data_IF_191895239480
#
_entry.id   IF_191895239480
#
_cell.length_a   1.000
_cell.length_b   1.000
_cell.length_c   1.000
_cell.angle_alpha   90.00
_cell.angle_beta   90.00
_cell.angle_gamma   90.00
#
_symmetry.space_group_name_H-M   'P 1'
#
loop_
_entity.id
_entity.type
_entity.pdbx_description
1 polymer ?
#
# COMPACT_ATOMS: atom_id res chain seq x y z
N UNK A 1 -10.95 2.33 -14.81
CA UNK A 1 -10.92 1.26 -15.20
C UNK A 1 -10.91 0.05 -14.06
N UNK A 2 -12.14 -1.08 -13.78
CA UNK A 2 -11.47 -1.85 -12.64
C UNK A 2 -10.35 -3.16 -13.40
N UNK A 3 -9.50 -3.41 -11.84
CA UNK A 3 -8.55 -4.81 -11.71
C UNK A 3 -9.23 -5.74 -12.26
N UNK A 4 -8.27 -6.53 -13.54
CA UNK A 4 -9.13 -8.00 -14.02
C UNK A 4 -7.83 -9.02 -13.98
N UNK A 5 -8.51 -10.54 -13.23
CA UNK A 5 -7.17 -11.49 -13.13
C UNK A 5 -6.32 -11.54 -14.11
N UNK A 6 -6.71 -11.17 -15.67
CA UNK A 6 -5.86 -11.32 -16.62
C UNK A 6 -4.99 -10.35 -16.68
N UNK A 7 -5.18 -9.14 -16.06
CA UNK A 7 -4.48 -8.14 -16.25
C UNK A 7 -2.76 -8.04 -15.45
N UNK A 8 -3.30 -8.96 -14.28
CA UNK A 8 -1.98 -9.47 -13.22
C UNK A 8 -1.41 -10.28 -14.00
N UNK A 9 0.20 -9.81 -14.24
CA UNK A 9 1.40 -10.44 -14.79
C UNK A 9 1.16 -12.14 -13.68
N UNK A 10 2.00 -13.07 -14.08
CA UNK A 10 1.87 -14.27 -13.36
C UNK A 10 3.72 -14.85 -13.40
N UNK A 11 4.28 -15.18 -12.05
CA UNK A 11 5.63 -15.63 -11.93
C UNK A 11 5.57 -16.87 -12.48
N UNK A 12 6.86 -17.05 -12.95
CA UNK A 12 7.56 -17.88 -14.04
C UNK A 12 8.30 -18.83 -13.04
N UNK A 13 8.37 -20.72 -12.86
CA UNK A 13 9.04 -21.58 -11.72
C UNK A 13 10.11 -20.98 -11.81
N UNK A 14 11.00 -20.86 -12.79
CA UNK A 14 11.96 -20.67 -12.93
C UNK A 14 12.42 -19.17 -12.33
N UNK A 15 11.87 -18.23 -12.88
CA UNK A 15 12.53 -17.09 -11.85
C UNK A 15 12.16 -17.43 -9.81
N UNK A 16 11.03 -17.53 -9.74
CA UNK A 16 11.54 -18.43 -8.51
C UNK A 16 12.15 -19.06 -7.70
N UNK A 17 12.63 -20.01 -8.38
CA UNK A 17 13.75 -21.12 -7.82
C UNK A 17 14.97 -20.20 -7.86
N UNK A 18 15.45 -19.11 -8.84
CA UNK A 18 16.43 -18.53 -9.14
C UNK A 18 16.53 -17.62 -7.51
N UNK A 19 15.54 -16.99 -7.35
CA UNK A 19 15.62 -16.15 -6.10
C UNK A 19 15.49 -17.21 -4.98
N UNK A 20 15.12 -17.88 -4.75
CA UNK A 20 15.38 -19.00 -3.70
C UNK A 20 16.93 -18.93 -2.92
N UNK A 21 17.83 -18.88 -3.55
CA UNK A 21 19.15 -19.03 -3.72
C UNK A 21 20.07 -17.43 -2.91
N UNK A 22 18.99 -16.10 -2.66
CA UNK A 22 19.16 -15.00 -1.99
C UNK A 22 18.37 -15.50 -0.58
N UNK A 23 18.57 -13.75 0.04
CA UNK A 23 17.63 -13.74 1.04
C UNK A 23 16.30 -13.09 0.96
N UNK A 24 15.47 -14.09 0.82
CA UNK A 24 13.77 -13.21 0.33
C UNK A 24 12.98 -14.11 1.23
N UNK A 25 11.93 -13.47 1.80
CA UNK A 25 10.84 -13.71 2.79
C UNK A 25 10.35 -14.93 1.63
N UNK A 26 9.83 -16.42 2.41
CA UNK A 26 9.40 -17.04 2.03
C UNK A 26 7.81 -17.08 1.65
N UNK A 27 7.51 -17.33 0.55
CA UNK A 27 5.65 -16.26 -0.40
C UNK A 27 5.19 -17.81 -1.01
N UNK A 28 5.27 -18.87 -0.62
CA UNK A 28 4.91 -19.81 -1.07
C UNK A 28 3.38 -21.01 -1.02
N UNK A 29 3.05 -19.80 0.34
CA UNK A 29 1.94 -20.66 0.30
C UNK A 29 0.77 -20.53 0.15
N UNK A 30 -0.45 -21.45 -0.13
CA UNK A 30 -1.78 -21.27 -1.22
C UNK A 30 -2.12 -20.03 -0.78
N UNK A 31 -2.20 -19.76 0.29
CA UNK A 31 -2.82 -18.11 0.24
C UNK A 31 -1.94 -17.61 0.98
N UNK A 32 -1.49 -16.70 -0.05
CA UNK A 32 -0.16 -15.59 0.07
C UNK A 32 -0.30 -14.65 1.40
N UNK A 33 -1.24 -13.97 1.77
CA UNK A 33 -1.56 -13.07 2.58
C UNK A 33 -2.57 -12.91 3.31
N UNK A 34 -2.70 -12.38 4.22
CA UNK A 34 -3.82 -11.54 4.60
C UNK A 34 -4.05 -10.77 4.08
N UNK A 35 -5.35 -9.80 3.35
CA UNK A 35 -5.37 -8.54 2.97
C UNK A 35 -6.41 -7.72 4.07
N UNK A 36 -6.29 -6.44 4.94
CA UNK A 36 -7.12 -5.78 5.75
C UNK A 36 -7.21 -4.38 5.15
N UNK A 37 -8.58 -3.85 5.05
CA UNK A 37 -8.64 -2.53 4.31
C UNK A 37 -9.50 -1.56 5.61
N UNK A 38 -9.14 -0.56 5.93
CA UNK A 38 -10.07 0.88 6.84
C UNK A 38 -9.58 1.61 6.15
N UNK A 39 -11.23 2.00 5.81
CA UNK A 39 -11.44 3.14 5.06
C UNK A 39 -12.42 4.45 6.08
N UNK A 40 -11.81 5.39 6.61
CA UNK A 40 -12.51 6.19 7.34
C UNK A 40 -12.90 7.52 6.12
N UNK A 41 -13.45 8.49 6.13
CA UNK A 41 -13.70 10.12 6.00
C UNK A 41 -14.24 10.91 6.39
N UNK A 42 -13.66 11.35 6.97
CA UNK A 42 -14.39 12.19 8.34
C UNK A 42 -15.64 12.84 7.95
N UNK A 43 -16.76 12.92 8.75
CA UNK A 43 -17.67 13.33 8.33
C UNK A 43 -18.19 14.27 8.37
N UNK A 44 -18.51 15.34 7.05
CA UNK A 44 -19.06 17.17 7.13
C UNK A 44 -19.58 17.24 8.25
N UNK A 45 -20.63 16.89 9.21
CA UNK A 45 -20.82 17.27 10.27
C UNK A 45 -20.33 17.38 11.58
N UNK A 46 -18.87 16.70 11.59
CA UNK A 46 -17.92 16.71 12.83
C UNK A 46 -16.76 17.62 12.15
N UNK A 47 -17.10 18.27 11.42
CA UNK A 47 -15.92 19.87 10.95
C UNK A 47 -16.74 20.56 12.43
N UNK A 48 -16.19 21.18 13.57
CA UNK A 48 -16.30 22.09 14.61
C UNK A 48 -16.66 23.49 13.80
N UNK A 49 -16.41 23.93 13.17
CA UNK A 49 -16.29 25.10 12.42
C UNK A 49 -16.68 25.56 10.69
N UNK A 50 -17.54 25.79 10.30
CA UNK A 50 -18.49 26.34 9.49
C UNK A 50 -19.37 27.27 9.64
N UNK A 51 -19.37 28.51 10.82
CA UNK A 51 -19.88 29.28 11.18
C UNK A 51 -19.86 30.11 9.88
N UNK A 52 -21.26 30.48 9.24
CA UNK A 52 -21.64 31.59 8.54
C UNK A 52 -20.73 31.15 6.74
N UNK A 53 -22.06 30.40 6.12
CA UNK A 53 -21.85 30.62 4.37
C UNK A 53 -22.39 29.21 3.71
N UNK A 54 -23.80 29.52 3.59
CA UNK A 54 -24.40 28.30 2.77
C UNK A 54 -23.31 27.77 1.58
N UNK A 55 -22.85 28.68 0.87
CA UNK A 55 -22.49 28.58 -0.28
C UNK A 55 -20.67 27.58 -0.16
N UNK A 56 -20.36 27.36 0.79
CA UNK A 56 -19.29 27.13 1.26
C UNK A 56 -19.60 25.57 1.89
N UNK A 57 -20.85 25.27 2.53
CA UNK A 57 -21.31 24.15 2.78
C UNK A 57 -21.76 23.18 1.38
N UNK A 58 -22.16 23.86 0.25
CA UNK A 58 -22.36 22.86 -0.56
C UNK A 58 -21.25 23.03 -1.71
N UNK A 59 -19.96 23.62 -1.82
CA UNK A 59 -18.92 22.91 -2.22
C UNK A 59 -18.11 22.29 -1.61
N UNK A 60 -18.18 22.17 0.33
CA UNK A 60 -17.23 21.13 0.93
C UNK A 60 -18.26 19.71 0.82
N UNK A 61 -19.39 19.61 0.66
CA UNK A 61 -20.28 19.03 0.54
C UNK A 61 -19.69 18.05 -0.72
N UNK A 62 -19.79 18.46 -1.97
CA UNK A 62 -20.02 17.75 -3.37
C UNK A 62 -18.47 17.50 -3.59
N UNK A 63 -17.14 18.50 -2.51
CA UNK A 63 -15.84 17.62 -2.52
C UNK A 63 -15.76 16.02 -1.63
N UNK A 64 -16.40 16.56 -0.30
CA UNK A 64 -16.62 15.29 0.17
C UNK A 64 -17.51 14.07 -0.44
N UNK A 65 -18.54 14.29 -1.49
CA UNK A 65 -19.06 12.98 -1.90
C UNK A 65 -17.81 12.85 -3.06
N UNK A 66 -17.78 13.73 -3.97
CA UNK A 66 -16.03 13.07 -4.76
C UNK A 66 -15.31 12.88 -3.98
N UNK A 67 -14.84 13.34 -3.12
CA UNK A 67 -13.88 12.14 -2.26
C UNK A 67 -14.21 10.75 -1.82
N UNK A 68 -15.31 10.49 -1.52
CA UNK A 68 -15.38 9.27 -0.90
C UNK A 68 -16.03 8.46 -2.38
N UNK A 69 -16.18 8.79 -3.70
CA UNK A 69 -16.00 8.61 -4.99
C UNK A 69 -15.31 7.63 -5.23
N UNK A 70 -14.12 8.72 -4.89
CA UNK A 70 -12.76 8.28 -5.34
C UNK A 70 -12.03 7.03 -4.67
N UNK A 71 -11.94 7.56 -3.03
CA UNK A 71 -12.09 6.51 -2.14
C UNK A 71 -12.63 4.76 -2.37
N UNK A 72 -13.88 4.78 -2.75
CA UNK A 72 -14.22 3.71 -3.19
C UNK A 72 -13.65 3.03 -4.16
N UNK A 73 -13.46 4.13 -5.68
CA UNK A 73 -13.09 3.36 -6.40
C UNK A 73 -11.18 2.73 -6.38
N UNK A 74 -10.76 3.24 -4.91
CA UNK A 74 -9.76 2.67 -4.86
C UNK A 74 -9.42 1.68 -4.12
N UNK A 75 -10.37 1.32 -3.15
CA UNK A 75 -10.92 0.32 -2.40
C UNK A 75 -11.15 -0.79 -3.38
N UNK A 76 -11.44 -0.69 -4.45
CA UNK A 76 -12.20 -1.56 -5.17
C UNK A 76 -11.13 -2.26 -5.90
N UNK A 77 -10.32 -1.35 -6.35
CA UNK A 77 -8.96 -1.45 -7.16
C UNK A 77 -7.94 -2.39 -6.41
N UNK A 78 -7.41 -2.15 -5.03
CA UNK A 78 -6.56 -2.58 -4.40
C UNK A 78 -7.67 -3.77 -3.44
N UNK A 79 -8.33 -4.15 -3.59
CA UNK A 79 -8.76 -5.34 -2.97
C UNK A 79 -9.05 -6.37 -4.26
N UNK A 80 -9.17 -5.75 -5.58
CA UNK A 80 -9.08 -6.76 -6.68
C UNK A 80 -7.55 -7.45 -7.38
N UNK A 81 -7.00 -6.06 -6.98
CA UNK A 81 -5.03 -6.50 -7.12
C UNK A 81 -5.22 -7.64 -6.34
N UNK A 82 -4.90 -7.38 -4.84
CA UNK A 82 -4.69 -8.00 -3.88
C UNK A 82 -5.38 -9.86 -3.67
N UNK A 83 -6.67 -9.47 -3.96
CA UNK A 83 -7.20 -10.39 -4.69
C UNK A 83 -6.73 -11.44 -5.74
N UNK A 84 -6.21 -10.86 -6.58
CA UNK A 84 -5.81 -11.76 -8.02
C UNK A 84 -4.69 -11.84 -7.93
N UNK A 85 -3.17 -11.44 -6.70
CA UNK A 85 -2.13 -12.01 -6.09
C UNK A 85 -2.02 -13.27 -5.31
N UNK A 86 -3.45 -13.39 -4.95
CA UNK A 86 -3.72 -14.36 -3.68
C UNK A 86 -3.80 -14.13 -2.18
N UNK A 87 -4.15 -13.09 -2.20
CA UNK A 87 -4.33 -12.47 -0.95
C UNK A 87 -5.67 -13.28 -0.59
N UNK A 88 -5.96 -13.15 1.06
CA UNK A 88 -7.45 -13.70 1.23
C UNK A 88 -7.97 -11.82 1.79
N UNK A 89 -8.99 -12.81 1.22
CA UNK A 89 -10.22 -11.07 1.40
C UNK A 89 -11.34 -11.22 2.31
N UNK A 90 -11.61 -12.83 2.42
CA UNK A 90 -12.67 -13.32 3.25
C UNK A 90 -13.23 -13.04 4.21
N UNK A 91 -14.17 -13.28 4.78
CA UNK A 91 -14.78 -12.54 6.68
C UNK A 91 -15.01 -11.31 6.64
N UNK A 92 -14.96 -10.66 6.13
CA UNK A 92 -15.20 -8.94 6.18
C UNK A 92 -13.92 -8.23 6.50
N UNK A 93 -13.14 -8.44 5.86
CA UNK A 93 -11.71 -7.99 6.32
C UNK A 93 -11.62 -6.42 5.85
N UNK A 94 -12.81 -5.67 6.28
CA UNK A 94 -12.83 -4.29 5.55
C UNK A 94 -13.76 -3.69 6.83
N UNK A 95 -13.29 -2.68 7.12
CA UNK A 95 -14.09 -1.96 8.29
C UNK A 95 -14.18 -0.38 7.52
N UNK A 96 -14.99 0.15 7.40
CA UNK A 96 -15.42 2.00 7.37
C UNK A 96 -16.18 2.82 8.15
N UNK A 97 -15.86 4.16 8.21
CA UNK A 97 -16.31 4.91 9.74
C UNK A 97 -16.49 5.11 10.36
N UNK A 98 -15.44 3.84 11.39
CA UNK A 98 -14.95 4.00 12.64
C UNK A 98 -14.36 4.73 12.90
N UNK A 99 -14.39 4.94 14.60
CA UNK A 99 -13.32 5.54 15.57
C UNK A 99 -12.13 4.91 15.57
N UNK A 100 -11.42 5.33 16.28
CA UNK A 100 -10.04 4.74 16.33
C UNK A 100 -9.76 3.41 17.16
N UNK A 101 -10.88 3.67 18.06
CA UNK A 101 -11.30 2.02 19.35
C UNK A 101 -12.06 1.58 18.63
N UNK A 102 -12.64 1.57 17.76
CA UNK A 102 -13.69 0.28 16.63
C UNK A 102 -12.58 0.02 16.02
N UNK A 103 -11.60 0.71 15.34
CA UNK A 103 -10.47 0.42 14.06
C UNK A 103 -9.63 -0.83 15.06
N UNK A 104 -8.93 -0.24 16.28
CA UNK A 104 -7.73 -1.34 16.85
C UNK A 104 -9.05 -2.30 17.42
N UNK A 105 -9.83 -2.28 18.03
CA UNK A 105 -10.78 -3.45 18.52
C UNK A 105 -10.82 -4.59 16.92
N UNK A 106 -11.60 -3.79 15.85
CA UNK A 106 -11.33 -4.52 14.92
C UNK A 106 -10.16 -5.66 14.20
N UNK A 107 -8.75 -4.81 14.58
CA UNK A 107 -7.91 -5.30 14.10
C UNK A 107 -7.43 -6.75 15.25
N UNK A 108 -7.44 -6.20 16.26
CA UNK A 108 -7.08 -7.19 17.03
C UNK A 108 -7.74 -8.32 16.86
N UNK A 109 -9.33 -8.43 16.97
CA UNK A 109 -10.32 -9.36 16.65
C UNK A 109 -9.96 -9.98 15.37
N UNK A 110 -9.41 -9.34 14.30
CA UNK A 110 -8.80 -10.54 12.92
C UNK A 110 -7.99 -10.57 12.90
N UNK A 111 -7.03 -10.32 14.08
CA UNK A 111 -5.31 -11.06 14.06
C UNK A 111 -5.74 -11.88 15.01
N UNK A 112 -6.60 -11.81 16.16
CA UNK A 112 -6.96 -12.96 16.60
C UNK A 112 -7.20 -14.17 16.16
N UNK A 113 -8.32 -13.65 15.23
CA UNK A 113 -8.80 -14.96 14.59
C UNK A 113 -7.95 -16.04 13.33
N UNK A 114 -6.85 -15.14 12.39
CA UNK A 114 -5.89 -15.75 12.23
C UNK A 114 -4.66 -16.21 12.86
N UNK A 115 -4.69 -15.78 14.29
CA UNK A 115 -3.82 -17.06 15.28
C UNK A 115 -4.46 -18.04 15.53
N UNK A 116 -5.60 -17.83 15.55
CA UNK A 116 -6.27 -19.13 16.61
C UNK A 116 -6.92 -20.12 14.94
N UNK A 117 -7.06 -19.89 13.47
CA UNK A 117 -7.34 -20.65 12.53
C UNK A 117 -5.85 -20.94 12.10
N UNK A 118 -5.36 -22.16 12.54
CA UNK A 118 -4.51 -23.32 12.72
C UNK A 118 -4.91 -23.97 10.92
N UNK A 119 -5.81 -23.70 10.00
CA UNK A 119 -5.25 -24.63 8.74
C UNK A 119 -5.42 -23.43 7.69
N UNK A 120 -5.58 -21.77 8.39
CA UNK A 120 -4.78 -20.90 7.67
C UNK A 120 -3.31 -20.36 7.38
N UNK A 121 -2.64 -21.00 6.69
CA UNK A 121 -1.09 -20.44 6.42
C UNK A 121 -1.01 -19.18 5.17
N UNK A 122 -0.69 -18.42 6.07
CA UNK A 122 -0.74 -17.05 5.40
C UNK A 122 0.65 -16.81 5.43
N UNK A 123 1.46 -16.04 3.97
CA UNK A 123 3.02 -15.95 4.07
C UNK A 123 3.27 -14.50 4.42
N UNK A 124 1.91 -13.17 4.36
CA UNK A 124 2.29 -11.87 4.44
C UNK A 124 1.03 -11.66 5.23
N UNK A 125 1.39 -10.29 5.79
CA UNK A 125 -0.25 -9.38 5.48
C UNK A 125 0.15 -8.20 5.00
N UNK A 126 -1.13 -7.67 4.58
CA UNK A 126 -0.89 -6.09 3.74
C UNK A 126 -1.86 -5.12 4.93
N UNK A 127 -2.23 -4.39 5.41
CA UNK A 127 -3.05 -3.67 5.56
C UNK A 127 -3.24 -2.63 4.81
N UNK A 128 -4.37 -1.76 4.24
CA UNK A 128 -4.65 -0.39 3.49
C UNK A 128 -5.35 0.38 4.22
N UNK A 129 -4.87 1.71 5.04
CA UNK A 129 -5.26 2.94 5.29
C UNK A 129 -6.13 3.94 4.51
N UNK A 130 -7.32 3.95 4.10
CA UNK A 130 -7.62 5.06 3.16
C UNK A 130 -8.40 6.29 4.70
N UNK A 131 -7.63 7.05 4.73
CA UNK A 131 -7.93 7.85 5.95
C UNK A 131 -8.54 9.43 4.90
N UNK A 132 -9.57 10.32 5.15
CA UNK A 132 -9.44 11.84 4.87
C UNK A 132 -9.86 12.53 6.07
N UNK A 133 -9.90 13.80 6.34
CA UNK A 133 -10.62 15.16 6.67
C UNK A 133 -10.30 15.98 5.80
N UNK A 134 -10.93 17.06 6.09
CA UNK A 134 -10.57 18.36 5.82
C UNK A 134 -9.32 18.42 5.24
N UNK A 135 -8.72 18.53 5.97
CA UNK A 135 -7.08 18.91 6.24
C UNK A 135 -6.40 17.92 6.63
N UNK A 136 -5.67 17.39 5.70
CA UNK A 136 -4.77 15.78 6.33
C UNK A 136 -3.52 16.18 6.06
N UNK A 137 -2.57 16.10 7.24
CA UNK A 137 -0.94 15.66 7.23
C UNK A 137 -1.17 14.58 6.85
N UNK A 138 0.13 14.32 5.34
CA UNK A 138 0.24 13.51 4.71
C UNK A 138 1.35 12.08 6.36
N UNK A 139 0.80 10.89 5.95
CA UNK A 139 1.85 9.84 6.33
C UNK A 139 0.55 9.32 7.78
N UNK A 140 -0.27 10.44 8.59
CA UNK A 140 -1.47 9.95 9.29
C UNK A 140 -2.78 9.30 9.12
N UNK A 141 -3.42 8.69 9.85
CA UNK A 141 -4.42 7.67 10.04
C UNK A 141 -5.47 8.30 10.66
N UNK A 142 -6.35 9.24 10.38
CA UNK A 142 -7.58 9.54 10.77
C UNK A 142 -8.56 8.66 11.32
N UNK A 143 -9.71 8.67 11.94
CA UNK A 143 -10.84 7.80 12.35
C UNK A 143 -11.87 8.88 11.75
N UNK A 144 -13.19 8.45 11.93
CA UNK A 144 -14.20 9.40 11.61
C UNK A 144 -14.48 10.42 12.52
N UNK A 145 -14.20 10.91 13.25
CA UNK A 145 -14.18 12.00 13.53
C UNK A 145 -12.87 13.04 13.03
N UNK A 146 -11.94 12.23 12.59
CA UNK A 146 -11.15 12.88 12.47
C UNK A 146 -10.10 12.98 13.12
N UNK A 147 -10.04 12.49 14.27
CA UNK A 147 -8.89 12.14 15.60
C UNK A 147 -7.52 11.03 15.07
N UNK A 148 -6.80 11.13 15.43
CA UNK A 148 -5.43 10.75 15.08
C UNK A 148 -5.57 9.22 15.32
N UNK A 149 -5.27 7.88 14.73
CA UNK A 149 -5.09 7.49 15.02
C UNK A 149 -3.50 6.44 15.32
N UNK A 150 -2.76 6.63 16.20
CA UNK A 150 -1.10 6.83 16.00
C UNK A 150 -0.82 5.54 15.49
N UNK A 151 0.37 5.49 14.53
CA UNK A 151 1.30 4.38 14.18
C UNK A 151 1.33 3.66 14.67
N UNK A 152 2.07 3.71 16.48
CA UNK A 152 2.47 2.98 16.99
C UNK A 152 1.22 1.83 17.59
N UNK A 153 0.23 2.24 17.48
CA UNK A 153 -0.65 1.28 18.09
C UNK A 153 -1.44 0.63 17.63
N UNK A 154 -1.08 0.91 15.99
CA UNK A 154 -1.17 -0.36 15.06
C UNK A 154 -0.34 -1.10 15.16
N UNK A 155 0.69 -0.75 14.93
CA UNK A 155 2.05 -1.59 15.20
C UNK A 155 2.01 -2.44 16.57
N UNK A 156 1.69 -2.09 17.77
CA UNK A 156 1.10 -3.10 18.78
C UNK A 156 0.48 -4.12 18.54
N UNK A 157 -0.73 -3.59 17.72
CA UNK A 157 -1.36 -4.70 17.80
C UNK A 157 -1.29 -5.92 16.46
N UNK A 158 0.01 -5.73 16.01
CA UNK A 158 0.34 -6.55 15.13
C UNK A 158 1.79 -6.83 15.67
N UNK A 159 2.40 -6.85 16.42
CA UNK A 159 3.25 -7.24 16.86
C UNK A 159 3.07 -7.86 17.88
N UNK A 160 1.57 -8.07 18.51
CA UNK A 160 1.10 -9.03 19.25
C UNK A 160 0.42 -10.71 18.66
N UNK A 161 0.29 -10.27 17.45
CA UNK A 161 0.00 -11.61 16.47
C UNK A 161 1.00 -12.21 16.19
N UNK A 162 0.89 -13.67 16.48
CA UNK A 162 1.79 -14.60 16.75
C UNK A 162 2.18 -15.14 15.11
N UNK A 163 1.07 -15.40 14.49
CA UNK A 163 1.11 -15.92 13.21
C UNK A 163 2.07 -15.47 11.99
N UNK A 164 2.45 -13.92 12.19
CA UNK A 164 3.30 -12.49 11.03
C UNK A 164 4.46 -12.74 11.67
N UNK A 165 4.86 -13.29 13.16
CA UNK A 165 6.40 -13.12 13.63
C UNK A 165 7.06 -13.79 12.35
N UNK A 166 8.39 -13.04 12.07
CA UNK A 166 9.65 -13.21 11.00
C UNK A 166 8.77 -13.53 9.56
N UNK A 167 7.49 -12.79 9.71
CA UNK A 167 6.66 -12.69 8.05
C UNK A 167 6.94 -10.98 8.12
N UNK A 168 6.54 -11.05 6.52
CA UNK A 168 6.12 -9.64 5.85
C UNK A 168 5.19 -8.98 6.34
N UNK A 169 5.58 -7.58 6.91
CA UNK A 169 3.79 -6.91 7.03
C UNK A 169 4.38 -5.66 6.62
N UNK A 170 3.07 -5.79 5.17
CA UNK A 170 2.76 -4.38 4.61
C UNK A 170 1.63 -3.93 4.92
N UNK A 171 2.27 -2.03 5.43
CA UNK A 171 1.01 -1.38 5.85
C UNK A 171 1.05 -0.01 4.76
N UNK A 172 -0.04 -0.05 4.21
CA UNK A 172 -0.05 1.40 2.81
C UNK A 172 -0.99 2.16 3.99
N UNK A 173 -0.43 3.63 3.77
CA UNK A 173 -0.97 5.02 4.65
C UNK A 173 -1.17 5.89 3.72
N UNK A 174 -2.74 6.09 3.27
CA UNK A 174 -3.19 7.28 1.79
C UNK A 174 -3.91 8.02 2.83
N UNK A 175 -3.92 9.39 3.07
CA UNK A 175 -4.37 10.21 3.61
C UNK A 175 -5.08 11.49 2.38
N UNK A 176 -6.26 11.88 2.65
CA UNK A 176 -6.59 12.83 1.64
C UNK A 176 -7.33 14.07 2.55
N UNK A 177 -6.65 14.91 1.92
CA UNK A 177 -7.73 15.97 2.40
C UNK A 177 -8.81 16.46 1.47
N UNK A 178 -9.47 17.41 1.82
CA UNK A 178 -10.86 17.83 0.93
C UNK A 178 -10.57 19.41 0.96
N UNK A 179 -10.17 20.02 1.39
CA UNK A 179 -9.77 21.55 0.99
C UNK A 179 -8.54 21.33 0.16
N UNK A 180 -8.01 22.64 -0.45
CA UNK A 180 -6.75 22.82 -1.02
C UNK A 180 -5.91 23.29 0.05
N UNK A 181 -4.70 22.77 0.13
CA UNK A 181 -3.47 23.43 0.86
C UNK A 181 -3.17 24.48 -0.18
N UNK A 182 -3.17 25.87 0.09
CA UNK A 182 -2.62 26.90 -0.50
C UNK A 182 -1.02 26.82 -0.95
N UNK A 183 -0.49 26.60 0.56
CA UNK A 183 1.33 26.62 0.26
C UNK A 183 1.70 25.33 -0.77
N UNK A 184 2.70 26.57 -1.93
CA UNK A 184 3.15 25.33 -2.59
C UNK A 184 4.55 24.99 -1.96
N UNK A 185 4.92 23.76 -2.33
CA UNK A 185 5.87 23.23 -1.32
C UNK A 185 7.18 23.85 -2.70
N UNK A 186 7.57 25.20 -2.19
CA UNK A 186 8.28 26.24 -3.31
C UNK A 186 9.71 26.00 -2.34
N UNK A 187 10.83 24.65 -3.06
CA UNK A 187 12.03 24.84 -2.57
C UNK A 187 12.37 23.06 -2.76
N UNK A 188 12.04 22.49 -3.23
CA UNK A 188 12.47 20.95 -3.78
C UNK A 188 12.68 20.94 -5.54
N UNK A 189 14.25 21.41 -5.69
CA UNK A 189 14.29 20.92 -6.98
C UNK A 189 14.21 19.50 -7.20
N UNK A 190 12.76 19.60 -8.72
CA UNK A 190 11.96 17.99 -9.02
C UNK A 190 12.44 17.35 -9.65
N UNK A 191 13.75 17.17 -9.84
CA UNK A 191 14.08 16.22 -11.08
C UNK A 191 15.43 15.36 -10.66
N UNK A 192 16.36 15.96 -9.85
CA UNK A 192 17.58 14.92 -9.39
C UNK A 192 17.68 14.74 -8.31
N UNK A 193 16.28 14.79 -7.14
CA UNK A 193 16.20 14.27 -6.05
C UNK A 193 15.41 12.61 -6.35
N UNK A 194 14.10 12.50 -7.10
CA UNK A 194 13.50 11.74 -7.44
C UNK A 194 13.80 10.24 -7.05
N UNK A 195 14.93 9.65 -7.84
CA UNK A 195 15.20 8.37 -7.55
C UNK A 195 15.98 8.27 -6.55
N UNK A 196 16.85 8.83 -5.93
CA UNK A 196 17.60 8.05 -4.47
C UNK A 196 17.25 8.70 -3.11
N UNK A 197 16.13 9.41 -2.75
CA UNK A 197 15.97 9.93 -2.00
C UNK A 197 13.98 9.96 -1.13
N UNK A 198 13.72 8.55 -1.85
CA UNK A 198 12.27 7.76 -1.21
C UNK A 198 11.96 7.07 0.11
N UNK A 199 13.61 7.13 0.76
CA UNK A 199 13.88 6.58 1.98
C UNK A 199 13.75 7.74 3.02
N UNK A 200 13.39 8.01 3.83
CA UNK A 200 13.00 8.21 4.79
C UNK A 200 15.15 9.15 5.91
N UNK A 201 15.29 9.59 6.92
CA UNK A 201 16.18 9.28 7.79
C UNK A 201 15.64 8.22 8.71
N UNK A 202 14.99 6.87 8.21
CA UNK A 202 14.74 6.09 9.04
C UNK A 202 15.26 4.55 8.98
N UNK A 203 16.20 4.01 9.92
CA UNK A 203 16.86 3.27 10.16
C UNK A 203 15.67 2.45 9.77
N UNK A 204 16.56 1.24 9.05
CA UNK A 204 15.86 -0.23 8.65
C UNK A 204 15.27 -1.08 10.28
N UNK A 205 14.01 -1.74 10.46
CA UNK A 205 13.71 -2.23 11.02
C UNK A 205 13.88 -3.78 11.26
N UNK A 206 14.06 -4.22 12.12
CA UNK A 206 14.02 -5.81 12.36
C UNK A 206 13.02 -6.60 12.30
N UNK A 207 11.59 -5.74 12.32
CA UNK A 207 10.29 -6.49 12.65
C UNK A 207 9.94 -7.21 11.16
N UNK A 208 10.40 -7.13 9.92
CA UNK A 208 10.33 -7.13 8.66
C UNK A 208 8.64 -6.49 8.38
N UNK A 209 8.96 -5.33 8.82
CA UNK A 209 7.54 -4.48 8.52
C UNK A 209 8.02 -3.51 7.78
N UNK A 210 6.83 -2.93 6.90
CA UNK A 210 7.17 -2.04 5.50
C UNK A 210 6.13 -1.24 6.04
N UNK A 211 6.34 0.14 5.81
CA UNK A 211 5.39 1.14 6.27
C UNK A 211 5.39 2.30 5.28
N UNK A 212 4.40 2.32 3.98
CA UNK A 212 4.32 2.93 3.16
C UNK A 212 3.52 4.47 3.11
N UNK A 213 3.56 5.27 2.43
CA UNK A 213 2.65 6.40 2.84
C UNK A 213 2.98 7.16 1.40
N UNK A 214 2.05 8.38 1.04
CA UNK A 214 2.57 8.98 -0.20
C UNK A 214 2.38 10.33 0.30
N UNK A 215 3.43 11.30 -0.12
CA UNK A 215 3.13 12.66 0.23
C UNK A 215 2.93 13.70 -1.02
N UNK A 216 1.60 14.09 -1.58
CA UNK A 216 1.41 15.00 -2.77
C UNK A 216 2.16 16.51 -2.97
N UNK A 217 2.28 16.66 -4.27
CA UNK A 217 2.84 17.22 -4.45
C UNK A 217 2.55 18.64 -4.99
N UNK A 218 0.81 18.35 -5.75
CA UNK A 218 0.50 19.19 -6.16
C UNK A 218 -0.70 20.21 -5.28
N UNK A 219 -1.01 21.50 -5.25
CA UNK A 219 -1.78 22.17 -4.06
C UNK A 219 -3.33 21.60 -4.60
N UNK A 220 -3.98 21.62 -5.69
CA UNK A 220 -5.42 21.15 -6.20
C UNK A 220 -5.87 19.99 -5.79
N UNK A 221 -6.45 19.73 -4.43
CA UNK A 221 -7.76 19.08 -3.79
C UNK A 221 -8.83 19.16 -5.16
N UNK A 222 -9.61 17.43 -4.83
CA UNK A 222 -8.82 16.32 -3.96
C UNK A 222 -7.83 15.47 -5.04
N UNK A 223 -6.74 15.18 -4.72
CA UNK A 223 -5.72 13.95 -4.83
C UNK A 223 -5.96 12.95 -5.41
N UNK A 224 -6.76 13.43 -6.66
CA UNK A 224 -7.06 12.71 -7.73
C UNK A 224 -7.14 13.04 -8.91
N UNK A 225 -7.35 12.36 -9.83
CA UNK A 225 -7.01 11.99 -11.50
C UNK A 225 -7.73 13.06 -12.02
N UNK A 226 -8.10 14.49 -11.85
CA UNK A 226 -8.52 15.44 -12.27
C UNK A 226 -9.99 15.26 -12.43
N UNK A 227 -10.65 16.15 -12.81
CA UNK A 227 -12.22 15.93 -12.93
C UNK A 227 -13.09 14.74 -13.52
N UNK A 228 -12.13 14.50 -13.86
CA UNK A 228 -12.97 13.09 -15.64
C UNK A 228 -12.31 11.70 -14.88
N UNK A 229 -11.16 11.44 -14.01
CA UNK A 229 -10.32 10.24 -13.76
C UNK A 229 -10.67 9.65 -12.21
N UNK A 230 -11.37 9.00 -12.05
CA UNK A 230 -11.41 8.34 -10.48
C UNK A 230 -10.36 7.40 -9.97
N UNK A 231 -10.30 7.77 -9.12
CA UNK A 231 -9.26 7.25 -7.73
C UNK A 231 -8.13 8.02 -7.77
N UNK A 232 -6.76 7.80 -6.87
CA UNK A 232 -5.80 8.83 -6.65
C UNK A 232 -4.82 8.27 -7.52
N UNK A 233 -4.16 9.35 -7.41
CA UNK A 233 -2.79 8.98 -7.78
C UNK A 233 -1.73 7.79 -7.78
N UNK A 234 -1.70 7.86 -6.27
CA UNK A 234 -0.68 6.93 -5.25
C UNK A 234 -1.18 5.62 -5.78
N UNK A 235 -2.90 5.39 -5.36
CA UNK A 235 -3.42 3.57 -5.40
C UNK A 235 -3.14 3.55 -6.78
N UNK A 236 -3.33 3.79 -8.17
CA UNK A 236 -3.28 3.82 -9.40
C UNK A 236 -2.06 3.41 -9.54
N UNK A 237 -0.78 4.81 -9.23
CA UNK A 237 0.81 4.00 -9.40
C UNK A 237 0.99 2.55 -8.75
N UNK A 238 0.54 1.92 -7.76
CA UNK A 238 0.83 1.18 -7.06
C UNK A 238 -0.04 -0.10 -7.73
N UNK A 239 -1.11 0.13 -8.35
CA UNK A 239 -1.93 -0.81 -8.94
C UNK A 239 -1.33 -0.97 -10.69
N UNK A 240 -0.81 0.01 -10.87
CA UNK A 240 -0.30 0.11 -12.56
C UNK A 240 1.12 -1.02 -12.43
N UNK A 241 1.99 -0.49 -11.19
CA UNK A 241 3.00 -1.35 -11.15
C UNK A 241 2.98 -2.37 -10.23
N UNK A 242 2.39 -2.70 -9.25
CA UNK A 242 2.30 -4.34 -8.88
C UNK A 242 1.81 -5.36 -9.57
N UNK A 243 0.54 -4.77 -10.69
CA UNK A 243 -0.14 -5.64 -11.57
C UNK A 243 0.81 -5.68 -13.07
N UNK A 244 1.76 -5.18 -13.49
CA UNK A 244 2.55 -5.04 -14.60
C UNK A 244 4.05 -5.82 -14.13
N UNK A 245 4.89 -5.81 -12.79
CA UNK A 245 6.04 -5.86 -12.38
C UNK A 245 5.85 -6.79 -11.28
N UNK A 246 5.18 -7.02 -10.35
CA UNK A 246 5.24 -7.81 -9.39
C UNK A 246 5.40 -9.35 -9.25
N UNK A 247 5.63 -9.90 -10.49
CA UNK A 247 5.99 -11.16 -10.81
C UNK A 247 7.37 -11.76 -11.22
N UNK A 248 8.21 -10.21 -10.97
CA UNK A 248 9.86 -10.23 -11.10
C UNK A 248 10.70 -9.38 -10.22
N UNK A 249 9.77 -8.66 -9.52
CA UNK A 249 10.25 -7.27 -8.92
C UNK A 249 10.16 -7.59 -7.41
N UNK A 250 11.41 -7.10 -6.47
CA UNK A 250 11.76 -7.37 -4.99
C UNK A 250 10.29 -5.82 -4.79
N UNK A 251 9.54 -5.62 -3.46
CA UNK A 251 8.72 -4.54 -3.30
C UNK A 251 9.49 -3.21 -3.53
N UNK A 252 10.81 -3.25 -2.63
CA UNK A 252 11.37 -1.93 -3.26
C UNK A 252 11.41 -1.25 -4.56
N UNK A 253 11.65 -2.84 -5.64
CA UNK A 253 11.83 -2.10 -6.99
C UNK A 253 10.86 -1.63 -7.29
N UNK A 254 9.74 -2.32 -6.62
CA UNK A 254 8.08 -1.78 -6.87
C UNK A 254 7.70 -0.56 -6.26
N UNK A 255 7.71 -0.18 -5.34
CA UNK A 255 7.94 1.53 -4.80
C UNK A 255 9.10 2.10 -5.51
N UNK A 256 10.07 1.94 -5.96
CA UNK A 256 10.74 2.72 -6.99
C UNK A 256 10.14 2.86 -8.27
N UNK A 257 9.25 2.06 -8.73
CA UNK A 257 8.80 1.85 -10.08
C UNK A 257 7.13 3.12 -9.99
N UNK A 258 6.74 2.83 -9.08
CA UNK A 258 5.26 3.74 -8.57
C UNK A 258 5.49 5.05 -7.88
N UNK A 259 6.85 5.31 -7.64
CA UNK A 259 7.22 6.99 -7.61
C UNK A 259 7.96 7.46 -8.88
N UNK A 260 8.16 6.72 -9.73
CA UNK A 260 8.39 7.27 -11.18
C UNK A 260 7.03 7.46 -11.94
N UNK A 261 6.31 6.96 -11.71
CA UNK A 261 4.88 6.62 -12.31
C UNK A 261 4.52 8.04 -11.71
N UNK A 262 4.46 8.10 -9.94
CA UNK A 262 4.00 9.71 -9.73
C UNK A 262 4.53 10.95 -10.00
N UNK A 263 6.22 10.89 -10.35
CA UNK A 263 7.25 12.08 -10.85
C UNK A 263 6.78 12.33 -12.32
N UNK A 264 6.27 11.47 -13.15
CA UNK A 264 6.16 11.46 -14.54
C UNK A 264 4.47 11.87 -15.31
N UNK A 265 3.84 11.66 -13.92
CA UNK A 265 2.11 11.73 -14.27
C UNK A 265 1.44 12.93 -15.39
N UNK A 266 0.57 12.76 -15.85
CA UNK A 266 0.24 13.75 -17.34
C UNK A 266 -0.89 14.07 -16.56
N UNK A 267 -0.71 15.25 -16.36
CA UNK A 267 -1.65 16.20 -15.77
C UNK A 267 -2.13 17.42 -16.82
N UNK A 268 -3.52 17.45 -16.92
CA UNK A 268 -4.14 18.48 -17.92
C UNK A 268 -3.44 19.68 -17.73
N UNK A 269 -2.78 20.70 -18.61
CA UNK A 269 -2.39 21.95 -18.79
C UNK A 269 -3.60 22.96 -18.54
N UNK A 270 -3.83 23.61 -16.94
CA UNK A 270 -4.68 24.72 -17.03
C UNK A 270 -4.23 26.32 -17.56
N UNK A 271 -5.67 26.52 -18.20
CA UNK A 271 -4.83 28.46 -18.85
C UNK A 271 -5.27 28.87 -17.89
N UNK A 272 -4.56 30.12 -17.71
CA UNK A 272 -4.42 31.17 -16.63
C UNK A 272 -6.24 31.84 -16.34
N UNK A 273 -7.10 31.21 -16.37
CA UNK A 273 -8.61 31.52 -16.30
C UNK A 273 -9.16 30.29 -15.72
N UNK A 274 -8.06 29.42 -15.42
CA UNK A 274 -8.68 27.64 -14.57
C UNK A 274 -9.09 27.11 -15.60
N UNK A 275 -9.21 26.70 -17.13
CA UNK A 275 -9.83 25.89 -17.81
C UNK A 275 -8.62 25.15 -18.18
N UNK A 276 -9.37 23.62 -18.86
CA UNK A 276 -8.48 23.02 -19.72
C UNK A 276 -8.08 23.88 -20.70
N UNK A 277 -6.69 23.35 -20.71
CA UNK A 277 -6.25 24.04 -22.07
C UNK A 277 -5.99 23.02 -23.67
N UNK A 278 -6.73 21.66 -23.09
CA UNK A 278 -6.36 20.87 -23.74
C UNK A 278 -5.32 20.02 -24.21
N UNK A 279 -4.57 20.42 -23.47
CA UNK A 279 -2.92 19.88 -23.19
C UNK A 279 -2.79 19.54 -22.07
N UNK A 280 -1.40 18.55 -22.08
CA UNK A 280 -1.08 17.54 -20.90
C UNK A 280 0.11 17.92 -20.92
N UNK A 281 0.81 18.01 -19.42
CA UNK A 281 2.20 17.85 -18.95
C UNK A 281 2.66 17.22 -18.38
N UNK A 282 3.80 16.64 -18.19
CA UNK A 282 4.13 15.67 -16.88
C UNK A 282 4.77 16.54 -16.01
N UNK A 283 3.93 16.24 -14.46
CA UNK A 283 4.77 16.78 -13.52
C UNK A 283 4.18 15.62 -12.46
N UNK A 284 5.14 16.02 -11.38
CA UNK A 284 5.35 15.68 -10.22
C UNK A 284 4.23 15.62 -9.45
N UNK A 285 2.98 14.01 -9.07
CA UNK A 285 1.97 14.65 -8.78
C UNK A 285 2.09 14.15 -6.70
N UNK A 286 3.16 13.20 -6.41
CA UNK A 286 2.97 12.94 -4.93
C UNK A 286 4.78 12.08 -5.44
N UNK A 287 4.84 11.58 -3.93
CA UNK A 287 6.19 11.33 -3.69
C UNK A 287 6.00 10.33 -2.78
N UNK A 288 6.01 8.61 -3.03
CA UNK A 288 6.39 7.74 -2.13
C UNK A 288 7.17 7.81 -0.77
N UNK A 289 6.88 7.38 0.59
CA UNK A 289 7.75 7.93 1.57
C UNK A 289 7.39 6.67 2.39
N UNK A 290 8.62 5.90 2.46
CA UNK A 290 8.78 4.66 3.54
C UNK A 290 9.10 5.16 4.83
N UNK A 291 8.01 4.90 6.05
CA UNK A 291 8.57 5.61 7.17
C UNK A 291 8.67 4.28 7.72
N UNK A 292 8.72 3.43 7.64
CA UNK A 292 9.18 2.05 7.79
C UNK A 292 9.65 0.66 7.01
N UNK A 293 11.10 0.34 6.96
CA UNK A 293 11.14 -0.63 5.98
C UNK A 293 12.05 -1.82 6.80
N UNK A 294 12.28 -2.79 6.08
CA UNK A 294 13.59 -3.63 6.71
C UNK A 294 14.45 -4.12 5.32
N UNK A 295 15.49 -4.08 5.64
CA UNK A 295 16.46 -5.13 4.38
C UNK A 295 17.16 -6.10 4.93
N UNK A 296 16.59 -6.84 5.83
CA UNK A 296 16.88 -7.99 6.13
C UNK A 296 16.52 -9.08 4.91
N UNK A 297 15.73 -8.93 4.27
CA UNK A 297 14.97 -9.95 3.23
C UNK A 297 14.59 -9.40 2.31
N UNK A 298 14.70 -9.86 1.45
CA UNK A 298 13.56 -9.33 -0.30
C UNK A 298 12.25 -9.69 -0.28
N UNK A 299 11.40 -9.06 -0.26
CA UNK A 299 9.96 -9.51 -0.17
C UNK A 299 9.29 -9.16 -1.69
N UNK A 300 9.44 -10.38 -2.58
CA UNK A 300 8.74 -10.80 -3.66
C UNK A 300 7.11 -11.32 -3.64
N UNK A 301 6.36 -10.83 -3.96
CA UNK A 301 5.06 -11.11 -4.00
C UNK A 301 4.31 -12.97 -5.04
N UNK A 302 5.55 -13.35 -5.78
CA UNK A 302 4.95 -14.48 -6.32
C UNK A 302 3.77 -14.59 -7.38
N UNK A 303 2.96 -13.59 -7.82
CA UNK A 303 1.16 -13.85 -7.92
C UNK A 303 1.46 -14.92 -9.13
N UNK A 304 0.58 -15.92 -9.12
CA UNK A 304 -0.18 -16.62 -9.81
C UNK A 304 0.52 -17.97 -9.31
N UNK A 305 1.43 -18.53 -8.40
CA UNK A 305 2.48 -19.31 -8.55
C UNK A 305 1.90 -20.26 -7.05
N UNK A 306 1.50 -21.61 -7.84
CA UNK A 306 1.14 -22.13 -6.96
C UNK A 306 2.30 -23.89 -6.81
N UNK A 307 2.72 -23.57 -5.58
CA UNK A 307 3.84 -24.79 -5.16
C UNK A 307 3.23 -25.77 -5.32
N UNK A 308 2.48 -26.32 -4.82
CA UNK A 308 1.62 -27.62 -4.41
C UNK A 308 1.45 -28.25 -5.70
N UNK A 309 0.93 -27.38 -6.74
CA UNK A 309 1.16 -28.12 -7.92
C UNK A 309 1.71 -28.37 -8.51
N UNK A 310 2.86 -28.27 -8.31
CA UNK A 310 4.49 -27.77 -8.87
C UNK A 310 4.94 -29.19 -8.17
N UNK A 311 5.00 -29.67 -7.03
CA UNK A 311 5.61 -30.96 -6.60
C UNK A 311 5.03 -32.50 -7.03
N UNK A 312 3.94 -32.35 -7.33
CA UNK A 312 2.98 -33.22 -7.75
C UNK A 312 3.46 -33.67 -9.37
N UNK A 313 4.23 -32.91 -9.92
CA UNK A 313 4.78 -32.92 -11.26
C UNK A 313 5.52 -33.83 -11.73
N UNK A 314 5.95 -34.39 -10.32
CA UNK A 314 7.69 -35.02 -10.67
C UNK A 314 9.32 -33.89 -10.75
N UNK A 315 8.87 -33.30 -10.31
CA UNK A 315 10.18 -32.30 -9.86
C UNK A 315 10.30 -32.95 -8.62
N UNK A 316 11.67 -33.61 -8.67
CA UNK A 316 11.77 -34.41 -7.00
C UNK A 316 12.26 -33.24 -6.51
N UNK A 317 11.54 -33.02 -4.82
CA UNK A 317 11.88 -31.60 -3.94
C UNK A 317 13.67 -32.18 -3.58
N UNK A 318 14.19 -30.94 -3.98
CA UNK A 318 15.45 -30.35 -3.82
C UNK A 318 15.51 -30.63 -2.06
N UNK A 319 16.58 -31.61 -1.75
CA UNK A 319 16.16 -31.83 0.04
C UNK A 319 17.31 -30.41 0.58
N UNK A 320 16.05 -29.36 0.62
CA UNK A 320 16.79 -27.89 1.00
C UNK A 320 17.83 -28.43 2.68
N UNK A 321 17.47 -29.73 3.38
CA UNK A 321 18.38 -29.75 4.28
C UNK A 321 19.81 -30.37 3.93
N UNK A 322 19.76 -30.82 3.13
CA UNK A 322 21.31 -31.17 2.44
C UNK A 322 22.35 -30.24 2.16
N UNK A 323 21.92 -28.72 2.07
CA UNK A 323 22.96 -27.55 1.75
C UNK A 323 23.36 -26.77 3.10
N UNK A 324 23.58 -27.39 4.33
CA UNK A 324 23.94 -27.29 5.42
C UNK A 324 24.90 -27.59 5.29
N UNK A 325 26.62 -27.67 4.79
CA UNK A 325 27.77 -28.45 4.27
C UNK A 325 28.10 -28.43 6.17
N UNK A 326 28.52 -28.77 6.65
CA UNK A 326 29.29 -29.04 8.06
C UNK A 326 30.78 -29.19 7.12
N UNK A 327 31.74 -27.80 7.76
CA UNK A 327 33.06 -28.12 7.60
C UNK A 327 33.74 -29.40 8.05
N UNK A 328 34.10 -30.20 7.19
CA UNK A 328 35.28 -31.51 7.55
C UNK A 328 36.50 -30.83 7.95
N UNK A 329 36.47 -30.92 9.06
CA UNK A 329 38.44 -30.64 9.44
C UNK A 329 39.18 -31.72 8.77
N UNK A 330 40.34 -31.29 8.18
CA UNK A 330 40.62 -32.07 7.88
C UNK A 330 42.32 -32.43 8.90
N UNK A 331 42.64 -33.37 9.69
CA UNK A 331 43.52 -33.79 9.83
C UNK A 331 45.21 -33.15 9.61
N UNK A 332 45.87 -32.15 10.20
CA UNK A 332 46.92 -32.10 9.51
C UNK A 332 47.64 -33.10 10.54
N UNK A 333 48.97 -33.64 9.53
CA UNK A 333 49.80 -34.73 9.69
C UNK A 333 51.21 -33.69 10.08
#
# INVERSE_FOLDING_TARGET
MTVRKKDVKMSELGFFMNRQKEKIYSMTSVNRGKFILISNVQHVQCIPYLDNQSEKDMVTEKRYLECIRNVDFDKSNMSQLFKYMGYDLKGGNHIKNSTKEEIKDFLKTKLTEIDNDSSSQYDSLVILFLSGKILCEAAKIYDKNGDILRRREILDIIEECKHFKGKPKVIFVQSFSFIEETEPMDSMDPLDSIANDFITNCEPNTDDLFVVSSYPRIGKVPWIIGENMIGSYFIQALVHVFKNSAYKKSFMELLKEANICLGQAMIPKLTDDGKNSGTVEKRPVAQIVLLEYSEDKELYFFPGLDIKALVYKGVEPVDLHAMSGRPVCVPTD
#
